data_IF_924346476479
#
_entry.id   IF_924346476479
#
_cell.length_a   1.000
_cell.length_b   1.000
_cell.length_c   1.000
_cell.angle_alpha   90.00
_cell.angle_beta   90.00
_cell.angle_gamma   90.00
#
_symmetry.space_group_name_H-M   'P 1'
#
loop_
_entity.id
_entity.type
_entity.pdbx_description
1 polymer ?
2 non-polymer ?
3 non-polymer ?
4 water ?
#
# COMPACT_ATOMS: atom_id res chain seq x y z
N UNK A 2 -31.96 -5.07 -30.02
CA UNK A 2 -31.91 -5.36 -28.58
C UNK A 2 -30.50 -5.04 -28.06
N UNK A 3 -29.48 -5.25 -28.88
CA UNK A 3 -28.10 -5.03 -28.41
C UNK A 3 -27.82 -3.55 -28.14
N UNK A 4 -28.18 -2.67 -29.07
CA UNK A 4 -27.93 -1.26 -28.79
C UNK A 4 -28.85 -0.76 -27.70
N UNK A 5 -30.09 -1.26 -27.66
CA UNK A 5 -31.00 -0.94 -26.56
C UNK A 5 -30.40 -1.33 -25.21
N UNK A 6 -29.80 -2.53 -25.12
CA UNK A 6 -29.19 -2.92 -23.86
C UNK A 6 -28.04 -1.99 -23.49
N UNK A 7 -27.23 -1.59 -24.46
CA UNK A 7 -26.09 -0.73 -24.14
C UNK A 7 -26.51 0.67 -23.73
N UNK A 8 -27.60 1.19 -24.27
CA UNK A 8 -28.12 2.46 -23.78
C UNK A 8 -28.52 2.37 -22.31
N UNK A 9 -29.14 1.24 -21.92
CA UNK A 9 -29.45 1.02 -20.51
C UNK A 9 -28.17 0.95 -19.69
N UNK A 10 -27.15 0.24 -20.19
CA UNK A 10 -25.86 0.20 -19.53
C UNK A 10 -25.24 1.59 -19.38
N UNK A 11 -25.32 2.41 -20.42
CA UNK A 11 -24.78 3.75 -20.34
C UNK A 11 -25.48 4.53 -19.25
N UNK A 12 -26.76 4.26 -19.03
CA UNK A 12 -27.48 4.94 -17.96
C UNK A 12 -27.04 4.44 -16.59
N UNK A 13 -26.77 3.15 -16.46
CA UNK A 13 -26.20 2.66 -15.20
C UNK A 13 -24.89 3.38 -14.88
N UNK A 14 -24.02 3.51 -15.88
CA UNK A 14 -22.72 4.14 -15.68
C UNK A 14 -22.88 5.59 -15.27
N UNK A 15 -23.81 6.29 -15.91
CA UNK A 15 -24.14 7.65 -15.48
C UNK A 15 -24.56 7.67 -14.03
N UNK A 16 -25.41 6.73 -13.61
CA UNK A 16 -25.85 6.74 -12.22
C UNK A 16 -24.67 6.50 -11.30
N UNK A 17 -23.81 5.54 -11.67
CA UNK A 17 -22.69 5.21 -10.78
C UNK A 17 -21.75 6.38 -10.62
N UNK A 18 -21.72 7.29 -11.59
CA UNK A 18 -20.85 8.45 -11.52
C UNK A 18 -21.55 9.67 -10.96
N UNK A 19 -22.83 9.57 -10.61
CA UNK A 19 -23.62 10.73 -10.21
C UNK A 19 -23.38 11.09 -8.73
N UNK A 20 -23.75 12.32 -8.38
CA UNK A 20 -23.51 12.79 -7.02
C UNK A 20 -24.20 11.95 -5.96
N UNK A 21 -25.33 11.32 -6.31
CA UNK A 21 -26.10 10.52 -5.35
C UNK A 21 -25.23 9.46 -4.67
N UNK A 22 -24.32 8.86 -5.41
CA UNK A 22 -23.52 7.73 -4.97
C UNK A 22 -22.07 8.10 -4.68
N UNK A 23 -21.76 9.39 -4.66
CA UNK A 23 -20.36 9.80 -4.66
C UNK A 23 -19.64 9.46 -3.36
N UNK A 24 -20.39 9.37 -2.25
CA UNK A 24 -19.75 9.11 -0.95
C UNK A 24 -19.05 7.76 -0.91
N UNK A 25 -19.53 6.78 -1.68
CA UNK A 25 -18.85 5.51 -1.84
C UNK A 25 -18.30 5.27 -3.24
N UNK A 26 -18.68 6.04 -4.25
CA UNK A 26 -18.21 5.70 -5.58
C UNK A 26 -16.87 6.35 -5.93
N UNK A 27 -16.49 7.42 -5.22
CA UNK A 27 -15.42 8.25 -5.70
C UNK A 27 -14.10 7.50 -5.81
N UNK A 28 -13.77 6.51 -4.97
CA UNK A 28 -12.47 5.84 -5.14
C UNK A 28 -12.35 5.09 -6.45
N UNK A 29 -13.46 4.88 -7.16
CA UNK A 29 -13.53 4.11 -8.39
C UNK A 29 -13.66 4.99 -9.63
N UNK A 30 -13.56 6.32 -9.47
CA UNK A 30 -13.74 7.22 -10.60
C UNK A 30 -12.57 7.16 -11.58
N UNK A 31 -11.39 6.79 -11.11
CA UNK A 31 -10.17 6.93 -11.89
C UNK A 31 -9.32 5.71 -11.62
N UNK A 32 -8.40 5.37 -12.53
CA UNK A 32 -7.57 4.19 -12.31
C UNK A 32 -6.74 4.31 -11.04
N UNK A 33 -6.53 3.16 -10.40
CA UNK A 33 -5.65 3.12 -9.24
C UNK A 33 -4.26 3.59 -9.66
N UNK A 34 -3.76 4.64 -8.99
CA UNK A 34 -2.40 5.16 -9.19
C UNK A 34 -1.53 4.54 -8.09
N UNK A 35 -0.88 3.42 -8.42
CA UNK A 35 -0.14 2.66 -7.40
C UNK A 35 0.95 3.50 -6.73
N UNK A 36 1.68 4.31 -7.50
CA UNK A 36 2.70 5.17 -6.91
C UNK A 36 2.09 6.23 -5.99
N UNK A 37 1.04 6.92 -6.46
CA UNK A 37 0.51 8.03 -5.67
C UNK A 37 -0.12 7.52 -4.38
N UNK A 38 -0.77 6.35 -4.43
CA UNK A 38 -1.37 5.75 -3.25
C UNK A 38 -0.38 4.91 -2.45
N UNK A 39 0.85 4.74 -2.93
CA UNK A 39 1.88 3.94 -2.26
C UNK A 39 1.44 2.49 -2.12
N UNK A 40 0.79 1.99 -3.16
CA UNK A 40 0.40 0.59 -3.31
C UNK A 40 1.32 -0.02 -4.36
N UNK A 41 2.61 -0.08 -4.01
CA UNK A 41 3.61 -0.29 -5.04
C UNK A 41 3.57 -1.68 -5.63
N UNK A 42 2.93 -2.64 -4.96
CA UNK A 42 2.75 -3.97 -5.48
C UNK A 42 1.43 -4.16 -6.24
N UNK A 43 0.64 -3.10 -6.44
CA UNK A 43 -0.73 -3.28 -6.92
C UNK A 43 -0.73 -4.05 -8.23
N UNK A 44 0.15 -3.69 -9.15
CA UNK A 44 0.14 -4.34 -10.45
C UNK A 44 0.85 -5.70 -10.47
N UNK A 45 1.49 -6.09 -9.36
CA UNK A 45 1.91 -7.49 -9.23
C UNK A 45 0.73 -8.40 -8.88
N UNK A 46 -0.26 -7.85 -8.18
CA UNK A 46 -1.41 -8.60 -7.71
C UNK A 46 -2.60 -8.49 -8.66
N UNK A 47 -2.85 -7.30 -9.19
CA UNK A 47 -4.00 -7.03 -10.04
C UNK A 47 -3.52 -6.92 -11.48
N UNK A 48 -3.80 -7.94 -12.29
CA UNK A 48 -3.25 -7.98 -13.63
C UNK A 48 -4.11 -7.27 -14.65
N UNK A 49 -5.39 -6.99 -14.34
CA UNK A 49 -6.29 -6.31 -15.27
C UNK A 49 -7.01 -5.22 -14.50
N UNK A 50 -6.38 -4.08 -14.31
CA UNK A 50 -7.04 -2.98 -13.59
C UNK A 50 -8.27 -2.48 -14.32
N UNK A 51 -9.21 -1.92 -13.57
CA UNK A 51 -10.41 -1.34 -14.14
C UNK A 51 -10.98 -0.29 -13.19
N UNK A 52 -11.69 0.68 -13.79
CA UNK A 52 -12.27 1.80 -13.08
C UNK A 52 -13.35 2.42 -13.95
N UNK A 53 -14.20 3.27 -13.34
CA UNK A 53 -15.35 3.79 -14.07
C UNK A 53 -14.98 4.70 -15.24
N UNK A 54 -13.86 5.44 -15.15
CA UNK A 54 -13.49 6.28 -16.29
C UNK A 54 -13.07 5.42 -17.49
N UNK A 55 -12.47 4.26 -17.25
CA UNK A 55 -12.10 3.37 -18.34
C UNK A 55 -13.34 2.70 -18.93
N UNK A 56 -14.30 2.32 -18.09
CA UNK A 56 -15.56 1.81 -18.63
C UNK A 56 -16.25 2.85 -19.49
N UNK A 57 -16.20 4.10 -19.06
CA UNK A 57 -16.80 5.17 -19.83
C UNK A 57 -16.10 5.31 -21.18
N UNK A 58 -14.75 5.32 -21.16
CA UNK A 58 -13.99 5.46 -22.39
C UNK A 58 -14.33 4.33 -23.36
N UNK A 59 -14.45 3.12 -22.84
CA UNK A 59 -14.77 1.98 -23.68
C UNK A 59 -16.21 2.01 -24.15
N UNK A 60 -17.13 2.51 -23.33
CA UNK A 60 -18.52 2.61 -23.78
C UNK A 60 -18.65 3.64 -24.88
N UNK A 61 -18.06 4.81 -24.68
CA UNK A 61 -18.03 5.85 -25.70
C UNK A 61 -17.37 5.35 -26.97
N UNK A 62 -16.30 4.58 -26.83
CA UNK A 62 -15.63 4.04 -27.99
C UNK A 62 -16.31 2.86 -28.62
N UNK A 63 -17.48 2.45 -28.13
CA UNK A 63 -18.24 1.34 -28.68
C UNK A 63 -17.43 0.04 -28.68
N UNK A 64 -16.57 -0.13 -27.67
CA UNK A 64 -15.78 -1.34 -27.53
C UNK A 64 -16.54 -2.51 -26.91
N UNK A 65 -17.72 -2.29 -26.32
CA UNK A 65 -18.42 -3.39 -25.69
C UNK A 65 -19.36 -4.05 -26.67
N UNK A 66 -19.18 -5.34 -26.99
CA UNK A 66 -20.07 -5.96 -27.96
C UNK A 66 -21.48 -6.10 -27.43
N UNK A 67 -21.63 -6.24 -26.12
CA UNK A 67 -22.95 -6.49 -25.52
C UNK A 67 -22.92 -6.01 -24.06
N UNK A 68 -24.09 -6.10 -23.41
CA UNK A 68 -24.18 -5.73 -22.01
C UNK A 68 -23.35 -6.64 -21.13
N UNK A 69 -23.19 -7.93 -21.53
CA UNK A 69 -22.37 -8.84 -20.77
C UNK A 69 -20.90 -8.38 -20.71
N UNK A 70 -20.39 -7.80 -21.80
CA UNK A 70 -19.03 -7.29 -21.75
C UNK A 70 -18.88 -6.10 -20.82
N UNK A 71 -19.88 -5.21 -20.83
CA UNK A 71 -19.94 -4.10 -19.88
C UNK A 71 -19.95 -4.61 -18.44
N UNK A 72 -20.82 -5.56 -18.15
CA UNK A 72 -20.94 -6.05 -16.78
C UNK A 72 -19.65 -6.70 -16.30
N UNK A 73 -18.94 -7.39 -17.18
CA UNK A 73 -17.71 -8.06 -16.78
C UNK A 73 -16.66 -7.05 -16.36
N UNK A 74 -16.57 -5.91 -17.07
CA UNK A 74 -15.61 -4.88 -16.67
C UNK A 74 -16.00 -4.25 -15.35
N UNK A 75 -17.29 -4.02 -15.13
CA UNK A 75 -17.72 -3.43 -13.87
C UNK A 75 -17.44 -4.39 -12.72
N UNK A 76 -17.73 -5.68 -12.91
CA UNK A 76 -17.45 -6.65 -11.84
C UNK A 76 -15.96 -6.86 -11.62
N UNK A 77 -15.18 -6.72 -12.69
CA UNK A 77 -13.72 -6.77 -12.56
C UNK A 77 -13.22 -5.66 -11.63
N UNK A 78 -13.78 -4.46 -11.77
CA UNK A 78 -13.40 -3.38 -10.89
C UNK A 78 -13.71 -3.70 -9.43
N UNK A 79 -14.88 -4.27 -9.15
CA UNK A 79 -15.17 -4.66 -7.77
C UNK A 79 -14.29 -5.82 -7.31
N UNK A 80 -14.15 -6.85 -8.14
CA UNK A 80 -13.32 -7.99 -7.75
C UNK A 80 -11.86 -7.62 -7.53
N UNK A 81 -11.29 -6.71 -8.36
CA UNK A 81 -9.94 -6.23 -8.05
C UNK A 81 -9.86 -5.69 -6.63
N UNK A 82 -10.86 -4.92 -6.21
CA UNK A 82 -10.84 -4.34 -4.88
C UNK A 82 -10.97 -5.43 -3.81
N UNK A 83 -11.86 -6.38 -4.01
CA UNK A 83 -11.98 -7.47 -3.04
C UNK A 83 -10.69 -8.30 -3.00
N UNK A 84 -10.04 -8.49 -4.15
CA UNK A 84 -8.83 -9.32 -4.19
C UNK A 84 -7.66 -8.62 -3.49
N UNK A 85 -7.46 -7.34 -3.79
CA UNK A 85 -6.24 -6.71 -3.31
C UNK A 85 -6.29 -6.42 -1.82
N UNK A 86 -7.43 -6.03 -1.31
CA UNK A 86 -7.55 -5.43 0.01
C UNK A 86 -8.00 -6.42 1.07
N UNK A 87 -7.68 -6.17 2.34
CA UNK A 87 -8.26 -6.98 3.44
C UNK A 87 -9.76 -6.75 3.55
N UNK A 88 -10.52 -7.78 3.90
CA UNK A 88 -11.97 -7.68 3.74
C UNK A 88 -12.63 -6.63 4.61
N UNK A 89 -11.94 -6.13 5.65
CA UNK A 89 -12.49 -5.10 6.54
C UNK A 89 -12.05 -3.69 6.14
N UNK A 90 -11.42 -3.54 4.99
CA UNK A 90 -10.92 -2.24 4.54
C UNK A 90 -12.08 -1.31 4.18
N UNK A 91 -11.91 -0.03 4.51
CA UNK A 91 -12.90 0.98 4.19
C UNK A 91 -13.33 0.91 2.74
N UNK A 92 -12.38 0.71 1.83
CA UNK A 92 -12.68 0.76 0.41
C UNK A 92 -13.48 -0.45 -0.02
N UNK A 93 -13.28 -1.60 0.64
CA UNK A 93 -14.08 -2.78 0.31
C UNK A 93 -15.55 -2.52 0.63
N UNK A 94 -15.80 -1.83 1.74
CA UNK A 94 -17.18 -1.50 2.11
C UNK A 94 -17.80 -0.54 1.11
N UNK A 95 -17.02 0.39 0.60
CA UNK A 95 -17.49 1.30 -0.41
C UNK A 95 -17.78 0.57 -1.72
N UNK A 96 -16.90 -0.37 -2.09
CA UNK A 96 -17.12 -1.16 -3.30
C UNK A 96 -18.41 -1.94 -3.22
N UNK A 97 -18.70 -2.55 -2.06
CA UNK A 97 -19.91 -3.33 -1.90
C UNK A 97 -21.14 -2.47 -2.04
N UNK A 98 -21.12 -1.27 -1.44
CA UNK A 98 -22.28 -0.39 -1.58
C UNK A 98 -22.53 -0.03 -3.03
N UNK A 99 -21.46 0.29 -3.78
CA UNK A 99 -21.63 0.59 -5.20
C UNK A 99 -22.04 -0.65 -5.99
N UNK A 100 -21.54 -1.83 -5.61
CA UNK A 100 -21.92 -3.03 -6.34
C UNK A 100 -23.40 -3.35 -6.09
N UNK A 101 -23.91 -3.02 -4.89
CA UNK A 101 -25.35 -3.23 -4.63
C UNK A 101 -26.18 -2.44 -5.63
N UNK A 102 -25.76 -1.21 -5.93
CA UNK A 102 -26.45 -0.41 -6.92
C UNK A 102 -26.32 -1.02 -8.31
N UNK A 103 -25.10 -1.39 -8.71
CA UNK A 103 -24.89 -1.94 -10.04
C UNK A 103 -25.70 -3.21 -10.26
N UNK A 104 -25.64 -4.15 -9.30
CA UNK A 104 -26.27 -5.44 -9.55
C UNK A 104 -27.79 -5.28 -9.66
N UNK A 105 -28.37 -4.42 -8.83
CA UNK A 105 -29.81 -4.17 -8.89
C UNK A 105 -30.20 -3.52 -10.22
N UNK A 106 -29.51 -2.44 -10.60
CA UNK A 106 -29.84 -1.80 -11.87
C UNK A 106 -29.65 -2.76 -13.03
N UNK A 107 -28.56 -3.54 -13.04
CA UNK A 107 -28.27 -4.40 -14.18
C UNK A 107 -29.33 -5.48 -14.29
N UNK A 108 -29.76 -6.02 -13.14
CA UNK A 108 -30.79 -7.07 -13.14
C UNK A 108 -32.14 -6.54 -13.61
N UNK A 109 -32.40 -5.25 -13.42
CA UNK A 109 -33.66 -4.66 -13.86
C UNK A 109 -33.63 -4.21 -15.32
N UNK A 110 -32.54 -4.46 -16.05
CA UNK A 110 -32.52 -4.12 -17.47
C UNK A 110 -33.70 -4.79 -18.17
N UNK A 111 -34.52 -4.03 -18.92
CA UNK A 111 -35.69 -4.65 -19.54
C UNK A 111 -35.35 -5.70 -20.55
N UNK B 1 -4.42 -7.54 26.81
CA UNK B 1 -3.02 -7.26 27.12
C UNK B 1 -2.05 -7.44 25.97
N UNK B 2 -0.76 -7.34 26.27
CA UNK B 2 0.30 -7.49 25.26
C UNK B 2 0.77 -8.94 25.21
N UNK B 3 1.27 -9.34 24.04
CA UNK B 3 1.89 -10.65 23.88
C UNK B 3 3.37 -10.59 24.26
N UNK B 4 3.87 -11.70 24.81
CA UNK B 4 5.29 -11.79 25.09
C UNK B 4 6.08 -11.74 23.78
N UNK B 5 7.40 -11.53 23.91
CA UNK B 5 8.27 -11.47 22.72
C UNK B 5 8.11 -12.72 21.85
N UNK B 6 8.09 -13.90 22.46
CA UNK B 6 7.92 -15.12 21.67
C UNK B 6 6.57 -15.13 20.95
N UNK B 7 5.51 -14.73 21.64
CA UNK B 7 4.20 -14.81 20.99
C UNK B 7 4.01 -13.73 19.96
N UNK B 8 4.73 -12.62 20.07
CA UNK B 8 4.71 -11.65 18.98
C UNK B 8 5.35 -12.24 17.72
N UNK B 9 6.42 -13.04 17.89
CA UNK B 9 6.99 -13.73 16.74
C UNK B 9 6.00 -14.76 16.18
N UNK B 10 5.32 -15.49 17.05
CA UNK B 10 4.29 -16.43 16.62
C UNK B 10 3.15 -15.72 15.87
N UNK B 11 2.76 -14.53 16.32
CA UNK B 11 1.72 -13.80 15.62
C UNK B 11 2.16 -13.52 14.19
N UNK B 12 3.47 -13.25 13.99
CA UNK B 12 3.96 -13.04 12.64
C UNK B 12 3.93 -14.31 11.81
N UNK B 13 4.22 -15.47 12.41
CA UNK B 13 4.09 -16.73 11.69
C UNK B 13 2.64 -16.92 11.23
N UNK B 14 1.69 -16.65 12.12
CA UNK B 14 0.29 -16.82 11.77
C UNK B 14 -0.13 -15.89 10.63
N UNK B 15 0.33 -14.63 10.69
CA UNK B 15 0.09 -13.72 9.57
C UNK B 15 0.63 -14.25 8.26
N UNK B 16 1.87 -14.76 8.28
CA UNK B 16 2.43 -15.33 7.05
C UNK B 16 1.58 -16.50 6.59
N UNK B 17 1.23 -17.42 7.49
CA UNK B 17 0.44 -18.58 7.05
C UNK B 17 -0.87 -18.18 6.42
N UNK B 18 -1.41 -17.02 6.78
CA UNK B 18 -2.68 -16.54 6.27
C UNK B 18 -2.53 -15.63 5.06
N UNK B 19 -1.29 -15.40 4.59
CA UNK B 19 -1.03 -14.39 3.59
C UNK B 19 -1.23 -14.95 2.18
N UNK B 20 -1.36 -14.05 1.20
CA UNK B 20 -1.61 -14.52 -0.16
C UNK B 20 -0.45 -15.33 -0.71
N UNK B 21 0.76 -15.15 -0.18
CA UNK B 21 1.92 -15.87 -0.68
C UNK B 21 1.71 -17.38 -0.63
N UNK B 22 1.01 -17.86 0.40
CA UNK B 22 0.82 -19.29 0.65
C UNK B 22 -0.62 -19.77 0.41
N UNK B 23 -1.45 -18.93 -0.20
CA UNK B 23 -2.88 -19.22 -0.25
C UNK B 23 -3.21 -20.45 -1.07
N UNK B 24 -2.37 -20.77 -2.08
CA UNK B 24 -2.64 -21.89 -2.99
C UNK B 24 -2.69 -23.22 -2.24
N UNK B 25 -1.96 -23.34 -1.13
CA UNK B 25 -2.05 -24.52 -0.28
C UNK B 25 -2.60 -24.26 1.12
N UNK B 26 -2.68 -23.01 1.57
CA UNK B 26 -3.13 -22.78 2.93
C UNK B 26 -4.65 -22.71 3.04
N UNK B 27 -5.33 -22.39 1.96
CA UNK B 27 -6.73 -22.02 2.07
C UNK B 27 -7.62 -23.11 2.68
N UNK B 28 -7.37 -24.42 2.52
CA UNK B 28 -8.25 -25.40 3.19
C UNK B 28 -8.18 -25.34 4.72
N UNK B 29 -7.18 -24.67 5.27
CA UNK B 29 -6.97 -24.58 6.72
C UNK B 29 -7.39 -23.25 7.29
N UNK B 30 -8.02 -22.41 6.46
CA UNK B 30 -8.40 -21.07 6.92
C UNK B 30 -9.56 -21.12 7.92
N UNK B 31 -10.40 -22.14 7.84
CA UNK B 31 -11.64 -22.21 8.61
C UNK B 31 -11.79 -23.63 9.13
N UNK B 32 -12.58 -23.84 10.19
CA UNK B 32 -12.76 -25.21 10.68
C UNK B 32 -13.32 -26.12 9.62
N UNK B 33 -12.94 -27.39 9.69
CA UNK B 33 -13.54 -28.40 8.82
C UNK B 33 -15.04 -28.44 9.12
N UNK B 34 -15.85 -28.33 8.07
CA UNK B 34 -17.31 -28.38 8.16
C UNK B 34 -17.73 -29.77 7.73
N UNK B 35 -17.92 -30.66 8.71
CA UNK B 35 -18.12 -32.07 8.40
C UNK B 35 -19.37 -32.27 7.54
N UNK B 36 -20.46 -31.57 7.84
CA UNK B 36 -21.67 -31.73 7.05
C UNK B 36 -21.49 -31.17 5.62
N UNK B 37 -20.94 -29.95 5.51
CA UNK B 37 -20.82 -29.32 4.19
C UNK B 37 -19.85 -30.08 3.29
N UNK B 38 -18.78 -30.65 3.86
CA UNK B 38 -17.84 -31.42 3.06
C UNK B 38 -18.24 -32.90 2.92
N UNK B 39 -19.34 -33.32 3.56
CA UNK B 39 -19.81 -34.72 3.53
C UNK B 39 -18.74 -35.64 4.09
N UNK B 40 -18.11 -35.19 5.16
CA UNK B 40 -17.19 -35.96 5.99
C UNK B 40 -17.86 -36.22 7.33
N UNK B 41 -18.93 -37.01 7.31
CA UNK B 41 -19.84 -37.03 8.46
C UNK B 41 -19.26 -37.76 9.67
N UNK B 42 -18.22 -38.55 9.50
CA UNK B 42 -17.51 -39.19 10.59
C UNK B 42 -16.35 -38.37 11.13
N UNK B 43 -16.11 -37.16 10.57
CA UNK B 43 -14.90 -36.42 10.91
C UNK B 43 -14.71 -36.27 12.41
N UNK B 44 -15.79 -35.94 13.14
CA UNK B 44 -15.68 -35.74 14.57
C UNK B 44 -15.70 -37.03 15.38
N UNK B 45 -16.02 -38.17 14.76
CA UNK B 45 -15.73 -39.44 15.42
C UNK B 45 -14.23 -39.77 15.41
N UNK B 46 -13.52 -39.33 14.37
CA UNK B 46 -12.09 -39.60 14.19
C UNK B 46 -11.23 -38.51 14.81
N UNK B 47 -11.59 -37.25 14.61
CA UNK B 47 -10.81 -36.10 15.06
C UNK B 47 -11.45 -35.53 16.31
N UNK B 48 -10.84 -35.78 17.46
CA UNK B 48 -11.44 -35.35 18.72
C UNK B 48 -11.15 -33.91 19.06
N UNK B 49 -10.12 -33.31 18.49
CA UNK B 49 -9.79 -31.90 18.76
C UNK B 49 -9.50 -31.20 17.45
N UNK B 50 -10.53 -30.72 16.77
CA UNK B 50 -10.33 -29.99 15.52
C UNK B 50 -9.51 -28.72 15.71
N UNK B 51 -8.83 -28.31 14.66
CA UNK B 51 -8.11 -27.05 14.69
C UNK B 51 -7.94 -26.50 13.28
N UNK B 52 -7.81 -25.17 13.22
CA UNK B 52 -7.69 -24.44 11.98
C UNK B 52 -7.12 -23.06 12.30
N UNK B 53 -6.69 -22.37 11.26
CA UNK B 53 -5.96 -21.13 11.47
C UNK B 53 -6.86 -20.04 12.05
N UNK B 54 -8.14 -20.01 11.68
CA UNK B 54 -9.00 -18.98 12.28
C UNK B 54 -9.16 -19.20 13.78
N UNK B 55 -9.08 -20.46 14.25
CA UNK B 55 -9.19 -20.70 15.67
C UNK B 55 -7.89 -20.31 16.36
N UNK B 56 -6.75 -20.57 15.72
CA UNK B 56 -5.48 -20.12 16.28
C UNK B 56 -5.48 -18.59 16.40
N UNK B 57 -6.00 -17.91 15.38
CA UNK B 57 -6.09 -16.46 15.42
C UNK B 57 -6.98 -16.00 16.58
N UNK B 58 -8.16 -16.63 16.72
CA UNK B 58 -9.05 -16.24 17.80
C UNK B 58 -8.39 -16.42 19.15
N UNK B 59 -7.68 -17.54 19.34
CA UNK B 59 -7.02 -17.78 20.62
C UNK B 59 -5.84 -16.84 20.80
N UNK B 60 -5.11 -16.52 19.74
CA UNK B 60 -4.01 -15.58 19.89
C UNK B 60 -4.52 -14.20 20.26
N UNK B 61 -5.58 -13.74 19.58
CA UNK B 61 -6.16 -12.43 19.87
C UNK B 61 -6.76 -12.41 21.27
N UNK B 62 -7.24 -13.54 21.74
CA UNK B 62 -7.77 -13.65 23.08
C UNK B 62 -6.74 -13.92 24.15
N UNK B 63 -5.44 -13.94 23.82
CA UNK B 63 -4.38 -14.19 24.80
C UNK B 63 -4.56 -15.54 25.51
N UNK B 64 -5.04 -16.53 24.76
CA UNK B 64 -5.22 -17.85 25.35
C UNK B 64 -3.94 -18.66 25.39
N UNK B 65 -2.89 -18.28 24.61
CA UNK B 65 -1.70 -19.13 24.66
C UNK B 65 -0.74 -18.65 25.74
N UNK B 66 -0.31 -19.54 26.64
CA UNK B 66 0.60 -19.10 27.70
C UNK B 66 2.05 -19.00 27.26
N UNK B 67 2.40 -19.63 26.15
CA UNK B 67 3.76 -19.56 25.63
C UNK B 67 3.76 -20.03 24.18
N UNK B 68 4.93 -19.92 23.54
CA UNK B 68 5.05 -20.30 22.14
C UNK B 68 4.76 -21.79 21.96
N UNK B 69 5.10 -22.59 22.96
CA UNK B 69 4.84 -24.03 22.85
C UNK B 69 3.35 -24.31 22.68
N UNK B 70 2.49 -23.57 23.38
CA UNK B 70 1.06 -23.80 23.25
C UNK B 70 0.54 -23.48 21.86
N UNK B 71 1.07 -22.40 21.27
CA UNK B 71 0.76 -22.03 19.87
C UNK B 71 1.20 -23.12 18.91
N UNK B 72 2.42 -23.61 19.09
CA UNK B 72 2.94 -24.65 18.19
C UNK B 72 2.13 -25.94 18.30
N UNK B 73 1.69 -26.29 19.49
CA UNK B 73 0.90 -27.51 19.65
C UNK B 73 -0.41 -27.42 18.86
N UNK B 74 -1.04 -26.25 18.84
CA UNK B 74 -2.29 -26.12 18.09
C UNK B 74 -2.03 -26.16 16.58
N UNK B 75 -0.97 -25.50 16.11
CA UNK B 75 -0.73 -25.53 14.67
C UNK B 75 -0.40 -26.95 14.22
N UNK B 76 0.44 -27.65 14.99
CA UNK B 76 0.75 -29.05 14.66
C UNK B 76 -0.46 -29.97 14.80
N UNK B 77 -1.33 -29.68 15.73
CA UNK B 77 -2.58 -30.43 15.82
C UNK B 77 -3.40 -30.28 14.53
N UNK B 78 -3.44 -29.07 13.96
CA UNK B 78 -4.14 -28.85 12.70
C UNK B 78 -3.58 -29.74 11.60
N UNK B 79 -2.24 -29.76 11.45
CA UNK B 79 -1.67 -30.66 10.44
C UNK B 79 -1.91 -32.13 10.77
N UNK B 80 -1.65 -32.53 12.02
CA UNK B 80 -1.81 -33.95 12.37
C UNK B 80 -3.24 -34.42 12.14
N UNK B 81 -4.24 -33.62 12.51
CA UNK B 81 -5.62 -33.97 12.16
C UNK B 81 -5.73 -34.33 10.68
N UNK B 82 -5.09 -33.54 9.81
CA UNK B 82 -5.18 -33.79 8.37
C UNK B 82 -4.47 -35.10 8.00
N UNK B 83 -3.30 -35.33 8.58
CA UNK B 83 -2.59 -36.57 8.27
C UNK B 83 -3.37 -37.79 8.79
N UNK B 84 -4.00 -37.65 9.94
CA UNK B 84 -4.75 -38.74 10.56
C UNK B 84 -6.00 -39.09 9.75
N UNK B 85 -6.78 -38.07 9.39
CA UNK B 85 -8.08 -38.34 8.81
C UNK B 85 -7.98 -38.85 7.40
N UNK B 86 -7.05 -38.33 6.63
CA UNK B 86 -7.04 -38.56 5.19
C UNK B 86 -6.05 -39.64 4.75
N UNK B 87 -6.28 -40.23 3.59
CA UNK B 87 -5.25 -41.08 2.99
C UNK B 87 -4.03 -40.26 2.64
N UNK B 88 -2.85 -40.87 2.66
CA UNK B 88 -1.62 -40.08 2.55
C UNK B 88 -1.38 -39.46 1.18
N UNK B 89 -2.03 -39.94 0.13
CA UNK B 89 -1.92 -39.38 -1.22
C UNK B 89 -2.99 -38.34 -1.53
N UNK B 90 -3.84 -38.01 -0.57
CA UNK B 90 -4.90 -37.03 -0.76
C UNK B 90 -4.33 -35.64 -1.05
N UNK B 91 -5.06 -34.90 -1.89
CA UNK B 91 -4.59 -33.59 -2.31
C UNK B 91 -4.35 -32.69 -1.11
N UNK B 92 -5.24 -32.74 -0.10
CA UNK B 92 -5.13 -31.83 1.00
C UNK B 92 -3.98 -32.20 1.93
N UNK B 93 -3.55 -33.47 1.91
CA UNK B 93 -2.38 -33.84 2.73
C UNK B 93 -1.14 -33.16 2.16
N UNK B 94 -1.00 -33.18 0.83
CA UNK B 94 0.12 -32.50 0.19
C UNK B 94 0.12 -31.00 0.49
N UNK B 95 -1.04 -30.39 0.51
CA UNK B 95 -1.13 -28.98 0.86
C UNK B 95 -0.75 -28.74 2.31
N UNK B 96 -1.20 -29.61 3.23
CA UNK B 96 -0.82 -29.45 4.63
C UNK B 96 0.69 -29.51 4.79
N UNK B 97 1.32 -30.43 4.05
CA UNK B 97 2.77 -30.59 4.17
C UNK B 97 3.50 -29.34 3.73
N UNK B 98 3.03 -28.71 2.64
CA UNK B 98 3.69 -27.49 2.16
C UNK B 98 3.59 -26.38 3.19
N UNK B 99 2.41 -26.21 3.80
CA UNK B 99 2.23 -25.21 4.82
C UNK B 99 3.01 -25.57 6.09
N UNK B 100 3.13 -26.87 6.42
CA UNK B 100 3.88 -27.24 7.61
C UNK B 100 5.36 -26.96 7.38
N UNK B 101 5.83 -27.08 6.12
CA UNK B 101 7.21 -26.70 5.82
C UNK B 101 7.45 -25.25 6.22
N UNK B 102 6.52 -24.37 5.86
CA UNK B 102 6.65 -22.96 6.22
C UNK B 102 6.64 -22.79 7.73
N UNK B 103 5.67 -23.42 8.39
CA UNK B 103 5.54 -23.24 9.82
C UNK B 103 6.80 -23.73 10.55
N UNK B 104 7.26 -24.94 10.23
CA UNK B 104 8.37 -25.48 11.03
C UNK B 104 9.62 -24.65 10.83
N UNK B 105 9.85 -24.16 9.63
CA UNK B 105 11.03 -23.32 9.40
C UNK B 105 10.91 -21.99 10.16
N UNK B 106 9.77 -21.30 10.06
CA UNK B 106 9.65 -20.02 10.73
C UNK B 106 9.73 -20.20 12.24
N UNK B 107 9.04 -21.22 12.76
CA UNK B 107 9.03 -21.44 14.20
C UNK B 107 10.41 -21.72 14.74
N UNK B 108 11.19 -22.54 14.02
CA UNK B 108 12.54 -22.88 14.48
C UNK B 108 13.46 -21.64 14.47
N UNK B 109 13.17 -20.68 13.59
CA UNK B 109 13.97 -19.46 13.50
C UNK B 109 13.56 -18.40 14.52
N UNK B 110 12.56 -18.65 15.36
CA UNK B 110 12.20 -17.71 16.42
C UNK B 110 13.45 -17.37 17.25
N UNK B 111 13.77 -16.08 17.43
CA UNK B 111 14.98 -15.77 18.21
C UNK B 111 14.93 -16.29 19.62
N UNK C 2 -8.39 5.89 10.06
CA UNK C 2 -7.77 6.89 10.93
C UNK C 2 -8.14 8.31 10.51
N UNK C 3 -8.52 8.50 9.25
CA UNK C 3 -9.00 9.79 8.74
C UNK C 3 -10.52 9.74 8.57
N UNK C 4 -11.16 10.86 8.88
CA UNK C 4 -12.57 11.08 8.57
C UNK C 4 -12.85 10.83 7.09
N UNK C 5 -14.13 10.66 6.74
CA UNK C 5 -14.49 10.46 5.34
C UNK C 5 -14.04 11.66 4.51
N UNK C 6 -14.25 12.88 5.04
CA UNK C 6 -13.86 14.08 4.32
C UNK C 6 -12.35 14.14 4.14
N UNK C 7 -11.61 13.86 5.21
CA UNK C 7 -10.16 14.03 5.08
C UNK C 7 -9.55 12.91 4.24
N UNK C 8 -10.17 11.73 4.22
CA UNK C 8 -9.70 10.71 3.29
C UNK C 8 -9.81 11.21 1.85
N UNK C 9 -10.96 11.82 1.51
CA UNK C 9 -11.11 12.44 0.20
C UNK C 9 -10.07 13.54 -0.03
N UNK C 10 -9.85 14.41 0.97
CA UNK C 10 -8.78 15.39 0.86
C UNK C 10 -7.43 14.72 0.58
N UNK C 11 -7.13 13.65 1.31
CA UNK C 11 -5.86 12.97 1.06
C UNK C 11 -5.78 12.51 -0.39
N UNK C 12 -6.92 12.10 -0.97
CA UNK C 12 -6.90 11.71 -2.38
C UNK C 12 -6.56 12.89 -3.28
N UNK C 13 -7.12 14.07 -2.98
CA UNK C 13 -6.77 15.27 -3.74
C UNK C 13 -5.27 15.53 -3.64
N UNK C 14 -4.73 15.47 -2.43
CA UNK C 14 -3.29 15.72 -2.22
C UNK C 14 -2.45 14.75 -3.01
N UNK C 15 -2.78 13.45 -2.96
CA UNK C 15 -1.98 12.46 -3.67
C UNK C 15 -2.08 12.67 -5.17
N UNK C 16 -3.22 13.12 -5.67
CA UNK C 16 -3.34 13.43 -7.08
C UNK C 16 -2.45 14.60 -7.47
N UNK C 17 -2.48 15.68 -6.67
CA UNK C 17 -1.62 16.85 -6.92
C UNK C 17 -0.14 16.47 -6.96
N UNK C 18 0.25 15.46 -6.18
CA UNK C 18 1.64 15.00 -6.16
C UNK C 18 1.94 13.91 -7.17
N UNK C 19 0.99 13.52 -7.99
CA UNK C 19 1.15 12.38 -8.89
C UNK C 19 1.76 12.75 -10.24
N UNK C 20 2.14 11.72 -10.99
CA UNK C 20 2.83 11.94 -12.26
C UNK C 20 1.92 12.66 -13.24
N UNK C 21 0.60 12.48 -13.09
CA UNK C 21 -0.39 13.12 -13.95
C UNK C 21 -0.17 14.64 -14.06
N UNK C 22 0.20 15.29 -12.96
CA UNK C 22 0.28 16.74 -12.90
C UNK C 22 1.70 17.24 -12.73
N UNK C 23 2.70 16.37 -12.91
CA UNK C 23 4.06 16.71 -12.52
C UNK C 23 4.67 17.81 -13.38
N UNK C 24 4.16 18.02 -14.59
CA UNK C 24 4.73 19.06 -15.45
C UNK C 24 4.57 20.45 -14.87
N UNK C 25 3.57 20.67 -14.02
CA UNK C 25 3.33 21.99 -13.43
C UNK C 25 3.26 21.99 -11.91
N UNK C 26 3.17 20.83 -11.26
CA UNK C 26 3.11 20.81 -9.79
C UNK C 26 4.48 20.90 -9.14
N UNK C 27 5.55 20.58 -9.87
CA UNK C 27 6.82 20.38 -9.21
C UNK C 27 7.33 21.58 -8.43
N UNK C 28 7.05 22.83 -8.82
CA UNK C 28 7.48 23.96 -7.98
C UNK C 28 6.93 23.92 -6.56
N UNK C 29 5.87 23.14 -6.31
CA UNK C 29 5.24 23.04 -5.00
C UNK C 29 5.58 21.75 -4.26
N UNK C 30 6.58 21.00 -4.74
CA UNK C 30 6.88 19.73 -4.08
C UNK C 30 7.62 19.90 -2.77
N UNK C 31 8.35 21.00 -2.60
CA UNK C 31 9.19 21.16 -1.43
C UNK C 31 9.21 22.63 -1.04
N UNK C 32 9.57 22.94 0.20
CA UNK C 32 9.66 24.34 0.61
C UNK C 32 10.60 25.12 -0.30
N UNK C 33 10.27 26.41 -0.51
CA UNK C 33 11.12 27.30 -1.29
C UNK C 33 12.43 27.48 -0.57
N UNK C 34 13.54 27.27 -1.29
CA UNK C 34 14.88 27.48 -0.76
C UNK C 34 15.33 28.82 -1.32
N UNK C 35 15.02 29.88 -0.59
CA UNK C 35 15.23 31.22 -1.12
C UNK C 35 16.71 31.53 -1.30
N UNK C 36 17.57 30.95 -0.48
CA UNK C 36 19.00 31.20 -0.62
C UNK C 36 19.53 30.57 -1.91
N UNK C 37 19.21 29.30 -2.14
CA UNK C 37 19.69 28.61 -3.33
C UNK C 37 19.11 29.22 -4.58
N UNK C 38 17.89 29.79 -4.50
CA UNK C 38 17.26 30.41 -5.65
C UNK C 38 17.58 31.89 -5.79
N UNK C 39 18.33 32.48 -4.84
CA UNK C 39 18.69 33.91 -4.86
C UNK C 39 17.44 34.80 -4.87
N UNK C 40 16.42 34.34 -4.16
CA UNK C 40 15.18 35.11 -3.89
C UNK C 40 15.39 35.91 -2.60
N UNK C 41 16.20 36.97 -2.71
CA UNK C 41 16.67 37.70 -1.54
C UNK C 41 15.53 38.31 -0.71
N UNK C 42 14.40 38.58 -1.34
CA UNK C 42 13.28 39.22 -0.68
C UNK C 42 12.19 38.25 -0.26
N UNK C 43 12.38 36.95 -0.49
CA UNK C 43 11.26 36.00 -0.37
C UNK C 43 10.62 36.07 1.03
N UNK C 44 11.43 35.96 2.08
CA UNK C 44 10.90 35.91 3.43
C UNK C 44 10.51 37.27 3.97
N UNK C 45 10.92 38.34 3.32
CA UNK C 45 10.32 39.64 3.62
C UNK C 45 8.85 39.65 3.21
N UNK C 46 8.51 39.01 2.09
CA UNK C 46 7.18 39.10 1.51
C UNK C 46 6.28 37.96 1.97
N UNK C 47 6.84 36.76 2.05
CA UNK C 47 6.09 35.56 2.45
C UNK C 47 6.41 35.28 3.91
N UNK C 48 5.44 35.56 4.78
CA UNK C 48 5.61 35.30 6.21
C UNK C 48 5.29 33.86 6.60
N UNK C 49 4.49 33.12 5.82
CA UNK C 49 4.08 31.77 6.16
C UNK C 49 4.23 30.82 4.98
N UNK C 50 5.42 30.27 4.78
CA UNK C 50 5.63 29.37 3.64
C UNK C 50 4.81 28.12 3.77
N UNK C 51 4.48 27.56 2.61
CA UNK C 51 3.71 26.33 2.58
C UNK C 51 3.98 25.66 1.24
N UNK C 52 3.96 24.32 1.26
CA UNK C 52 4.29 23.49 0.11
C UNK C 52 3.63 22.13 0.32
N UNK C 53 3.55 21.36 -0.76
CA UNK C 53 2.83 20.09 -0.74
C UNK C 53 3.49 19.07 0.17
N UNK C 54 4.82 19.13 0.36
CA UNK C 54 5.44 18.13 1.21
C UNK C 54 5.05 18.36 2.65
N UNK C 55 4.87 19.63 3.02
CA UNK C 55 4.39 20.01 4.35
C UNK C 55 2.94 19.60 4.55
N UNK C 56 2.09 19.86 3.56
CA UNK C 56 0.71 19.38 3.62
C UNK C 56 0.68 17.86 3.79
N UNK C 57 1.57 17.17 3.08
CA UNK C 57 1.62 15.71 3.18
C UNK C 57 2.04 15.25 4.57
N UNK C 58 3.08 15.87 5.12
CA UNK C 58 3.48 15.51 6.48
C UNK C 58 2.30 15.66 7.45
N UNK C 59 1.54 16.73 7.30
CA UNK C 59 0.45 17.00 8.24
C UNK C 59 -0.70 16.02 8.03
N UNK C 60 -1.01 15.70 6.77
CA UNK C 60 -2.08 14.74 6.48
C UNK C 60 -1.67 13.34 6.93
N UNK C 61 -0.43 12.95 6.63
CA UNK C 61 0.00 11.58 6.96
C UNK C 61 0.04 11.39 8.46
N UNK C 62 0.33 12.45 9.20
CA UNK C 62 0.30 12.47 10.64
C UNK C 62 -1.04 12.77 11.26
N UNK C 63 -2.10 12.93 10.45
CA UNK C 63 -3.48 13.10 10.92
C UNK C 63 -3.64 14.37 11.75
N UNK C 64 -2.98 15.42 11.31
CA UNK C 64 -2.94 16.67 12.02
C UNK C 64 -4.08 17.62 11.68
N UNK C 65 -4.71 17.46 10.52
CA UNK C 65 -5.75 18.42 10.15
C UNK C 65 -7.02 18.15 10.95
N UNK C 66 -7.66 19.16 11.52
CA UNK C 66 -8.93 18.91 12.22
C UNK C 66 -10.10 18.66 11.29
N UNK C 67 -10.11 19.26 10.11
CA UNK C 67 -11.24 19.15 9.20
C UNK C 67 -10.77 19.50 7.79
N UNK C 68 -11.68 19.38 6.82
CA UNK C 68 -11.29 19.63 5.45
C UNK C 68 -10.92 21.09 5.24
N UNK C 69 -11.52 21.99 6.03
CA UNK C 69 -11.26 23.41 5.82
C UNK C 69 -9.83 23.76 6.15
N UNK C 70 -9.30 23.15 7.22
CA UNK C 70 -7.90 23.32 7.56
C UNK C 70 -6.97 22.87 6.45
N UNK C 71 -7.28 21.73 5.81
CA UNK C 71 -6.51 21.27 4.66
C UNK C 71 -6.54 22.30 3.53
N UNK C 72 -7.73 22.75 3.20
CA UNK C 72 -7.90 23.72 2.12
C UNK C 72 -7.19 25.02 2.42
N UNK C 73 -7.15 25.44 3.67
CA UNK C 73 -6.47 26.68 4.05
C UNK C 73 -4.97 26.62 3.73
N UNK C 74 -4.32 25.48 4.02
CA UNK C 74 -2.90 25.33 3.72
C UNK C 74 -2.67 25.28 2.23
N UNK C 75 -3.56 24.61 1.49
CA UNK C 75 -3.39 24.52 0.04
C UNK C 75 -3.54 25.90 -0.58
N UNK C 76 -4.53 26.67 -0.16
CA UNK C 76 -4.71 27.99 -0.75
C UNK C 76 -3.62 28.96 -0.29
N UNK C 77 -3.08 28.75 0.91
CA UNK C 77 -1.95 29.55 1.36
C UNK C 77 -0.75 29.34 0.45
N UNK C 78 -0.45 28.08 0.11
CA UNK C 78 0.56 27.75 -0.87
C UNK C 78 0.38 28.50 -2.20
N UNK C 79 -0.80 28.42 -2.78
CA UNK C 79 -1.04 29.10 -4.05
C UNK C 79 -0.99 30.62 -3.89
N UNK C 80 -1.59 31.16 -2.82
CA UNK C 80 -1.53 32.61 -2.64
C UNK C 80 -0.08 33.09 -2.47
N UNK C 81 0.75 32.36 -1.71
CA UNK C 81 2.16 32.73 -1.61
C UNK C 81 2.81 32.85 -2.98
N UNK C 82 2.51 31.90 -3.87
CA UNK C 82 3.02 31.96 -5.24
C UNK C 82 2.57 33.24 -5.96
N UNK C 83 1.25 33.51 -5.98
CA UNK C 83 0.78 34.70 -6.68
C UNK C 83 1.26 35.98 -6.01
N UNK C 84 1.41 35.97 -4.68
CA UNK C 84 1.91 37.16 -3.98
C UNK C 84 3.36 37.46 -4.32
N UNK C 85 4.21 36.45 -4.28
CA UNK C 85 5.63 36.71 -4.43
C UNK C 85 5.99 37.04 -5.89
N UNK C 86 5.32 36.40 -6.85
CA UNK C 86 5.90 36.40 -8.17
C UNK C 86 5.26 37.44 -9.09
N UNK C 87 6.02 37.89 -10.09
CA UNK C 87 5.41 38.66 -11.18
C UNK C 87 4.25 37.87 -11.79
N UNK C 88 3.15 38.52 -12.10
CA UNK C 88 1.98 37.76 -12.57
C UNK C 88 2.16 37.13 -13.95
N UNK C 89 3.23 37.44 -14.66
CA UNK C 89 3.52 36.86 -15.97
C UNK C 89 4.62 35.84 -15.89
N UNK C 90 5.07 35.50 -14.68
CA UNK C 90 6.05 34.44 -14.52
C UNK C 90 5.41 33.10 -14.85
N UNK C 91 6.20 32.19 -15.42
CA UNK C 91 5.64 30.90 -15.85
C UNK C 91 5.06 30.11 -14.67
N UNK C 92 5.56 30.34 -13.45
CA UNK C 92 5.12 29.55 -12.31
C UNK C 92 3.70 29.92 -11.92
N UNK C 93 3.25 31.14 -12.26
CA UNK C 93 1.89 31.54 -11.96
C UNK C 93 0.91 30.74 -12.83
N UNK C 94 1.24 30.55 -14.10
CA UNK C 94 0.40 29.72 -14.94
C UNK C 94 0.37 28.29 -14.41
N UNK C 95 1.52 27.81 -13.92
CA UNK C 95 1.59 26.45 -13.38
C UNK C 95 0.74 26.33 -12.12
N UNK C 96 0.85 27.31 -11.23
CA UNK C 96 0.04 27.31 -10.03
C UNK C 96 -1.43 27.29 -10.37
N UNK C 97 -1.82 28.07 -11.38
CA UNK C 97 -3.22 28.14 -11.77
C UNK C 97 -3.73 26.80 -12.26
N UNK C 98 -2.95 26.09 -13.06
CA UNK C 98 -3.38 24.80 -13.57
C UNK C 98 -3.58 23.80 -12.43
N UNK C 99 -2.70 23.80 -11.45
CA UNK C 99 -2.85 22.86 -10.34
C UNK C 99 -3.97 23.30 -9.41
N UNK C 100 -4.11 24.60 -9.17
CA UNK C 100 -5.22 25.07 -8.36
C UNK C 100 -6.57 24.77 -9.01
N UNK C 101 -6.66 24.81 -10.35
CA UNK C 101 -7.88 24.37 -11.03
C UNK C 101 -8.28 22.97 -10.57
N UNK C 102 -7.29 22.07 -10.54
CA UNK C 102 -7.52 20.70 -10.10
C UNK C 102 -8.05 20.68 -8.68
N UNK C 103 -7.33 21.33 -7.79
CA UNK C 103 -7.71 21.35 -6.39
C UNK C 103 -9.11 21.89 -6.20
N UNK C 104 -9.41 23.03 -6.82
CA UNK C 104 -10.68 23.69 -6.52
C UNK C 104 -11.84 22.83 -6.99
N UNK C 105 -11.70 22.18 -8.14
CA UNK C 105 -12.79 21.39 -8.67
C UNK C 105 -13.01 20.16 -7.80
N UNK C 106 -11.94 19.48 -7.42
CA UNK C 106 -12.11 18.29 -6.59
C UNK C 106 -12.63 18.64 -5.19
N UNK C 107 -12.10 19.70 -4.58
CA UNK C 107 -12.55 20.08 -3.24
C UNK C 107 -14.03 20.45 -3.23
N UNK C 108 -14.48 21.15 -4.27
CA UNK C 108 -15.89 21.54 -4.33
C UNK C 108 -16.85 20.35 -4.47
N UNK C 109 -16.39 19.29 -5.12
CA UNK C 109 -17.10 18.04 -5.33
C UNK C 109 -16.94 17.04 -4.18
N UNK C 110 -16.42 17.47 -3.04
CA UNK C 110 -16.31 16.62 -1.87
C UNK C 110 -17.68 16.05 -1.53
N UNK C 111 -17.80 14.72 -1.39
CA UNK C 111 -19.10 14.13 -1.07
C UNK C 111 -19.52 14.42 0.34
N UNK D 1 28.73 24.75 -3.18
CA UNK D 1 27.89 23.72 -2.59
C UNK D 1 28.01 23.61 -1.08
N UNK D 2 28.22 22.39 -0.58
CA UNK D 2 28.26 22.13 0.85
C UNK D 2 29.03 20.84 1.16
N UNK D 3 29.10 19.92 0.19
CA UNK D 3 29.59 18.56 0.41
C UNK D 3 31.00 18.37 -0.14
N UNK D 4 31.79 17.57 0.57
CA UNK D 4 33.06 17.10 0.06
C UNK D 4 32.86 16.40 -1.28
N UNK D 5 33.97 16.17 -1.99
CA UNK D 5 33.86 15.47 -3.27
C UNK D 5 33.27 14.07 -3.03
N UNK D 6 33.72 13.39 -1.98
CA UNK D 6 33.24 12.04 -1.70
C UNK D 6 31.75 12.05 -1.36
N UNK D 7 31.34 12.97 -0.47
CA UNK D 7 29.93 12.98 -0.09
C UNK D 7 29.04 13.47 -1.23
N UNK D 8 29.56 14.35 -2.09
CA UNK D 8 28.81 14.70 -3.30
C UNK D 8 28.59 13.46 -4.14
N UNK D 9 29.62 12.61 -4.26
CA UNK D 9 29.47 11.36 -4.99
C UNK D 9 28.49 10.43 -4.29
N UNK D 10 28.53 10.36 -2.95
CA UNK D 10 27.57 9.53 -2.24
C UNK D 10 26.13 10.02 -2.49
N UNK D 11 25.92 11.35 -2.42
CA UNK D 11 24.58 11.86 -2.68
C UNK D 11 24.09 11.41 -4.05
N UNK D 12 24.98 11.36 -5.04
CA UNK D 12 24.60 10.86 -6.36
C UNK D 12 24.16 9.41 -6.28
N UNK D 13 24.87 8.59 -5.51
CA UNK D 13 24.43 7.20 -5.37
C UNK D 13 23.03 7.16 -4.78
N UNK D 14 22.84 7.89 -3.68
CA UNK D 14 21.55 7.92 -3.00
C UNK D 14 20.44 8.41 -3.94
N UNK D 15 20.69 9.46 -4.72
CA UNK D 15 19.66 9.92 -5.65
C UNK D 15 19.39 8.88 -6.73
N UNK D 16 20.40 8.13 -7.16
CA UNK D 16 20.15 7.07 -8.14
C UNK D 16 19.28 5.96 -7.52
N UNK D 17 19.54 5.61 -6.25
CA UNK D 17 18.78 4.54 -5.59
C UNK D 17 17.32 4.93 -5.42
N UNK D 18 17.05 6.23 -5.36
CA UNK D 18 15.70 6.75 -5.24
C UNK D 18 15.05 7.08 -6.58
N UNK D 19 15.74 6.87 -7.69
CA UNK D 19 15.25 7.31 -8.98
C UNK D 19 14.34 6.30 -9.68
N UNK D 20 13.69 6.76 -10.76
CA UNK D 20 12.73 5.91 -11.46
C UNK D 20 13.40 4.67 -12.05
N UNK D 21 14.70 4.77 -12.35
CA UNK D 21 15.44 3.65 -12.92
C UNK D 21 15.33 2.38 -12.08
N UNK D 22 15.40 2.51 -10.76
CA UNK D 22 15.43 1.35 -9.87
C UNK D 22 14.15 1.17 -9.10
N UNK D 23 13.09 1.86 -9.49
CA UNK D 23 11.90 1.92 -8.63
C UNK D 23 11.23 0.56 -8.48
N UNK D 24 11.35 -0.33 -9.46
CA UNK D 24 10.63 -1.61 -9.38
C UNK D 24 11.10 -2.45 -8.19
N UNK D 25 12.34 -2.26 -7.73
CA UNK D 25 12.86 -3.00 -6.58
C UNK D 25 13.29 -2.14 -5.40
N UNK D 26 13.42 -0.82 -5.57
CA UNK D 26 13.83 0.03 -4.46
C UNK D 26 12.69 0.49 -3.56
N UNK D 27 11.44 0.42 -4.01
CA UNK D 27 10.38 1.07 -3.26
C UNK D 27 10.18 0.56 -1.84
N UNK D 28 10.48 -0.69 -1.48
CA UNK D 28 10.35 -1.09 -0.06
C UNK D 28 11.25 -0.29 0.87
N UNK D 29 12.29 0.37 0.35
CA UNK D 29 13.25 1.14 1.12
C UNK D 29 13.03 2.64 1.02
N UNK D 30 11.88 3.06 0.45
CA UNK D 30 11.60 4.49 0.28
C UNK D 30 11.24 5.21 1.58
N UNK D 31 10.69 4.51 2.56
CA UNK D 31 10.22 5.11 3.80
C UNK D 31 10.40 4.12 4.93
N UNK D 32 10.40 4.60 6.18
CA UNK D 32 10.62 3.70 7.31
C UNK D 32 9.52 2.66 7.36
N UNK D 33 9.88 1.49 7.91
CA UNK D 33 8.94 0.38 8.06
C UNK D 33 7.91 0.77 9.09
N UNK D 34 6.63 0.75 8.71
CA UNK D 34 5.53 1.07 9.62
C UNK D 34 5.05 -0.28 10.16
N UNK D 35 5.55 -0.66 11.33
CA UNK D 35 5.33 -2.01 11.80
C UNK D 35 3.86 -2.23 12.18
N UNK D 36 3.24 -1.25 12.84
CA UNK D 36 1.81 -1.32 13.16
C UNK D 36 0.99 -1.54 11.89
N UNK D 37 1.05 -0.58 10.96
CA UNK D 37 0.26 -0.68 9.75
C UNK D 37 0.54 -1.93 8.93
N UNK D 38 1.71 -2.53 9.07
CA UNK D 38 2.02 -3.75 8.33
C UNK D 38 1.74 -5.02 9.13
N UNK D 39 1.28 -4.90 10.38
CA UNK D 39 1.08 -6.05 11.27
C UNK D 39 2.38 -6.85 11.43
N UNK D 40 3.50 -6.13 11.53
CA UNK D 40 4.79 -6.74 11.84
C UNK D 40 5.07 -6.61 13.33
N UNK D 41 4.33 -7.43 14.10
CA UNK D 41 4.32 -7.26 15.55
C UNK D 41 5.70 -7.49 16.19
N UNK D 42 6.58 -8.25 15.54
CA UNK D 42 7.91 -8.51 16.06
C UNK D 42 9.01 -7.66 15.42
N UNK D 43 8.66 -6.71 14.55
CA UNK D 43 9.71 -6.01 13.80
C UNK D 43 10.72 -5.34 14.73
N UNK D 44 10.26 -4.59 15.73
CA UNK D 44 11.18 -3.85 16.59
C UNK D 44 11.80 -4.71 17.67
N UNK D 45 11.35 -5.94 17.83
CA UNK D 45 12.09 -6.90 18.64
C UNK D 45 13.36 -7.36 17.94
N UNK D 46 13.33 -7.47 16.61
CA UNK D 46 14.42 -8.01 15.84
C UNK D 46 15.30 -6.90 15.24
N UNK D 47 14.70 -5.80 14.79
CA UNK D 47 15.43 -4.70 14.20
C UNK D 47 15.56 -3.61 15.25
N UNK D 48 16.75 -3.48 15.82
CA UNK D 48 16.96 -2.50 16.88
C UNK D 48 17.33 -1.12 16.34
N UNK D 49 17.77 -1.03 15.08
CA UNK D 49 18.15 0.24 14.47
C UNK D 49 17.56 0.34 13.06
N UNK D 50 16.30 0.77 12.95
CA UNK D 50 15.68 0.88 11.63
C UNK D 50 16.44 1.88 10.78
N UNK D 51 16.37 1.68 9.47
CA UNK D 51 16.98 2.59 8.51
C UNK D 51 16.30 2.41 7.16
N UNK D 52 16.21 3.52 6.43
CA UNK D 52 15.56 3.55 5.13
C UNK D 52 16.15 4.73 4.38
N UNK D 53 15.83 4.81 3.08
CA UNK D 53 16.48 5.78 2.20
C UNK D 53 15.99 7.20 2.46
N UNK D 54 14.75 7.35 2.89
CA UNK D 54 14.26 8.68 3.25
C UNK D 54 15.02 9.22 4.44
N UNK D 55 15.41 8.34 5.37
CA UNK D 55 16.20 8.76 6.52
C UNK D 55 17.63 9.10 6.10
N UNK D 56 18.23 8.29 5.22
CA UNK D 56 19.56 8.62 4.71
C UNK D 56 19.54 9.97 4.00
N UNK D 57 18.51 10.21 3.18
CA UNK D 57 18.39 11.50 2.50
C UNK D 57 18.30 12.66 3.51
N UNK D 58 17.45 12.52 4.50
CA UNK D 58 17.35 13.56 5.51
C UNK D 58 18.72 13.85 6.11
N UNK D 59 19.49 12.81 6.44
CA UNK D 59 20.79 13.02 7.06
C UNK D 59 21.80 13.62 6.08
N UNK D 60 21.85 13.11 4.84
CA UNK D 60 22.70 13.73 3.82
C UNK D 60 22.32 15.20 3.62
N UNK D 61 21.03 15.48 3.44
CA UNK D 61 20.59 16.86 3.17
C UNK D 61 20.89 17.76 4.36
N UNK D 62 20.84 17.22 5.57
CA UNK D 62 21.24 17.94 6.77
C UNK D 62 22.72 17.88 7.09
N UNK D 63 23.54 17.33 6.20
CA UNK D 63 25.00 17.28 6.35
C UNK D 63 25.41 16.58 7.64
N UNK D 64 24.69 15.53 7.99
CA UNK D 64 24.99 14.78 9.21
C UNK D 64 26.06 13.72 9.01
N UNK D 65 26.48 13.45 7.76
CA UNK D 65 27.48 12.40 7.60
C UNK D 65 28.86 13.05 7.60
N UNK D 66 29.77 12.56 8.42
CA UNK D 66 31.13 13.13 8.44
C UNK D 66 31.99 12.68 7.27
N UNK D 67 31.70 11.50 6.74
CA UNK D 67 32.52 10.95 5.67
C UNK D 67 31.74 9.88 4.92
N UNK D 68 32.33 9.41 3.84
CA UNK D 68 31.68 8.41 3.01
C UNK D 68 31.38 7.16 3.83
N UNK D 69 32.22 6.84 4.82
CA UNK D 69 32.03 5.57 5.52
C UNK D 69 30.77 5.61 6.37
N UNK D 70 30.44 6.77 6.94
CA UNK D 70 29.22 6.88 7.71
C UNK D 70 27.97 6.73 6.86
N UNK D 71 28.00 7.29 5.65
CA UNK D 71 26.94 7.05 4.66
C UNK D 71 26.79 5.55 4.36
N UNK D 72 27.91 4.89 4.03
CA UNK D 72 27.87 3.48 3.66
C UNK D 72 27.32 2.62 4.79
N UNK D 73 27.62 3.01 6.03
CA UNK D 73 27.16 2.28 7.21
C UNK D 73 25.64 2.25 7.26
N UNK D 74 25.01 3.40 7.05
CA UNK D 74 23.56 3.46 7.10
C UNK D 74 22.96 2.69 5.95
N UNK D 75 23.57 2.77 4.77
CA UNK D 75 22.99 2.05 3.64
C UNK D 75 23.07 0.55 3.88
N UNK D 76 24.21 0.06 4.38
CA UNK D 76 24.34 -1.37 4.61
C UNK D 76 23.48 -1.83 5.80
N UNK D 77 23.27 -0.94 6.76
CA UNK D 77 22.36 -1.24 7.86
C UNK D 77 20.94 -1.45 7.35
N UNK D 78 20.51 -0.60 6.41
CA UNK D 78 19.20 -0.78 5.81
C UNK D 78 19.08 -2.13 5.09
N UNK D 79 20.08 -2.49 4.30
CA UNK D 79 20.02 -3.78 3.65
C UNK D 79 20.09 -4.91 4.67
N UNK D 80 20.98 -4.81 5.66
CA UNK D 80 21.09 -5.88 6.65
C UNK D 80 19.81 -6.07 7.45
N UNK D 81 19.10 -4.97 7.73
CA UNK D 81 17.84 -5.08 8.44
C UNK D 81 16.83 -5.91 7.65
N UNK D 82 16.82 -5.74 6.31
CA UNK D 82 15.93 -6.51 5.46
C UNK D 82 16.30 -7.99 5.46
N UNK D 83 17.60 -8.30 5.33
CA UNK D 83 18.01 -9.71 5.35
C UNK D 83 17.76 -10.34 6.72
N UNK D 84 17.96 -9.57 7.81
CA UNK D 84 17.76 -10.12 9.15
C UNK D 84 16.29 -10.41 9.42
N UNK D 85 15.40 -9.49 9.08
CA UNK D 85 14.00 -9.66 9.46
C UNK D 85 13.26 -10.68 8.59
N UNK D 86 13.58 -10.76 7.35
CA UNK D 86 12.70 -11.46 6.45
C UNK D 86 13.18 -12.89 6.18
N UNK D 87 12.27 -13.80 5.85
CA UNK D 87 12.69 -15.07 5.30
C UNK D 87 13.54 -14.83 4.07
N UNK D 88 14.62 -15.58 3.89
CA UNK D 88 15.50 -15.31 2.74
C UNK D 88 14.87 -15.63 1.41
N UNK D 89 13.71 -16.29 1.38
CA UNK D 89 13.00 -16.61 0.15
C UNK D 89 11.90 -15.62 -0.16
N UNK D 90 11.73 -14.59 0.65
CA UNK D 90 10.76 -13.54 0.39
C UNK D 90 11.24 -12.69 -0.77
N UNK D 91 10.29 -12.23 -1.58
CA UNK D 91 10.62 -11.42 -2.76
C UNK D 91 11.41 -10.17 -2.39
N UNK D 92 11.22 -9.63 -1.19
CA UNK D 92 11.87 -8.36 -0.84
C UNK D 92 13.37 -8.56 -0.70
N UNK D 93 13.81 -9.77 -0.33
CA UNK D 93 15.25 -10.05 -0.23
C UNK D 93 15.91 -9.95 -1.61
N UNK D 94 15.25 -10.48 -2.64
CA UNK D 94 15.79 -10.37 -3.98
C UNK D 94 15.84 -8.92 -4.43
N UNK D 95 14.80 -8.16 -4.07
CA UNK D 95 14.78 -6.74 -4.42
C UNK D 95 15.92 -5.99 -3.73
N UNK D 96 16.11 -6.24 -2.43
CA UNK D 96 17.21 -5.62 -1.69
C UNK D 96 18.55 -5.94 -2.34
N UNK D 97 18.74 -7.20 -2.75
CA UNK D 97 20.01 -7.59 -3.35
C UNK D 97 20.24 -6.83 -4.64
N UNK D 98 19.20 -6.69 -5.45
CA UNK D 98 19.35 -6.00 -6.71
C UNK D 98 19.80 -4.56 -6.49
N UNK D 99 19.23 -3.89 -5.49
CA UNK D 99 19.59 -2.51 -5.21
C UNK D 99 20.93 -2.41 -4.51
N UNK D 100 21.24 -3.37 -3.62
CA UNK D 100 22.56 -3.38 -3.01
C UNK D 100 23.67 -3.62 -4.04
N UNK D 101 23.40 -4.45 -5.06
CA UNK D 101 24.33 -4.58 -6.18
C UNK D 101 24.70 -3.21 -6.76
N UNK D 102 23.69 -2.37 -6.98
CA UNK D 102 23.92 -1.03 -7.51
C UNK D 102 24.80 -0.24 -6.57
N UNK D 103 24.39 -0.18 -5.29
CA UNK D 103 25.12 0.59 -4.30
C UNK D 103 26.57 0.13 -4.20
N UNK D 104 26.79 -1.18 -4.02
CA UNK D 104 28.14 -1.64 -3.79
C UNK D 104 29.06 -1.31 -4.96
N UNK D 105 28.53 -1.40 -6.19
CA UNK D 105 29.35 -1.14 -7.37
C UNK D 105 29.72 0.34 -7.47
N UNK D 106 28.75 1.22 -7.33
CA UNK D 106 29.06 2.64 -7.41
C UNK D 106 29.96 3.07 -6.26
N UNK D 107 29.70 2.56 -5.05
CA UNK D 107 30.50 2.99 -3.91
C UNK D 107 31.96 2.58 -4.10
N UNK D 108 32.17 1.37 -4.59
CA UNK D 108 33.55 0.89 -4.78
C UNK D 108 34.32 1.72 -5.81
N UNK D 109 33.60 2.31 -6.76
CA UNK D 109 34.18 3.12 -7.82
C UNK D 109 34.21 4.62 -7.52
N UNK D 110 34.03 5.00 -6.26
CA UNK D 110 34.19 6.37 -5.83
C UNK D 110 35.56 6.89 -6.25
N UNK D 111 35.64 8.01 -6.96
CA UNK D 111 36.91 8.56 -7.40
C UNK D 111 37.72 8.99 -6.19
#
# INVERSE_FOLDING_TARGET
GKLSEHLRYCDSILREMLSKKHAAYAWPFYKPVDAEALELHDYHDIIKHPMDLSTVKRKMDGREYPDAQGFAADVRLMFSNCYKYNPPDHEVVAMARKLQDVFEMRFAKMP
GKLSEHLRYCDSILREMLSKKHAAYAWPFYKPVDAEALELHDYHDIIKHPMDLSTVKRKMDGREYPDAQGFAADVRLMFSNCYKYNPPDHEVVAMARKLQDVFEMRFAKMP
GKLSEHLRYCDSILREMLSKKHAAYAWPFYKPVDAEALELHDYHDIIKHPMDLSTVKRKMDGREYPDAQGFAADVRLMFSNCYKYNPPDHEVVAMARKLQDVFEMRFAKMP
GKLSEHLRYCDSILREMLSKKHAAYAWPFYKPVDAEALELHDYHDIIKHPMDLSTVKRKMDGREYPDAQGFAADVRLMFSNCYKYNPPDHEVVAMARKLQDVFEMRFAKMP
#
